data_IF_219465171049
#
_entry.id   IF_219465171049
#
_cell.length_a   1.000
_cell.length_b   1.000
_cell.length_c   1.000
_cell.angle_alpha   90.00
_cell.angle_beta   90.00
_cell.angle_gamma   90.00
#
_symmetry.space_group_name_H-M   'P 1'
#
loop_
_entity.id
_entity.type
_entity.pdbx_description
1 polymer ?
#
# COMPACT_ATOMS: atom_id res chain seq x y z
N UNK A 1 -0.86 -27.75 1.50
CA UNK A 1 -0.07 -26.83 1.66
C UNK A 1 1.78 -26.74 2.09
N UNK A 2 1.97 -27.97 1.69
CA UNK A 2 3.59 -28.65 2.33
C UNK A 2 4.73 -27.71 2.96
N UNK A 3 3.09 -27.56 4.34
CA UNK A 3 4.26 -26.94 5.33
C UNK A 3 5.05 -28.23 6.35
N UNK A 4 5.70 -27.99 7.02
CA UNK A 4 6.14 -28.81 8.04
C UNK A 4 5.22 -28.98 9.17
N UNK A 5 5.16 -30.17 9.81
CA UNK A 5 3.79 -31.21 10.35
C UNK A 5 4.50 -30.35 11.92
N UNK A 6 5.60 -30.74 12.25
CA UNK A 6 6.11 -30.64 13.53
C UNK A 6 6.27 -29.45 14.24
N UNK A 7 6.95 -28.31 13.14
CA UNK A 7 7.08 -26.68 13.11
C UNK A 7 5.97 -26.20 12.95
N UNK A 8 4.61 -26.27 12.35
CA UNK A 8 3.37 -26.46 12.27
C UNK A 8 2.66 -26.47 13.82
N UNK A 9 3.31 -27.62 14.70
CA UNK A 9 2.35 -28.24 16.04
C UNK A 9 3.22 -27.81 16.56
N UNK A 10 4.53 -26.81 16.99
CA UNK A 10 5.05 -26.26 18.05
C UNK A 10 4.42 -25.23 17.65
N UNK A 11 4.15 -23.95 16.47
CA UNK A 11 3.83 -23.13 16.34
C UNK A 11 2.15 -22.98 16.77
N UNK A 12 1.62 -23.69 16.49
CA UNK A 12 0.02 -23.92 16.83
C UNK A 12 -0.09 -23.81 18.47
N UNK A 13 0.98 -24.01 19.34
CA UNK A 13 0.77 -24.64 20.37
C UNK A 13 1.57 -23.66 21.70
N UNK A 14 1.86 -22.48 20.71
CA UNK A 14 2.64 -21.49 21.06
C UNK A 14 2.25 -20.02 20.55
N UNK A 15 2.57 -19.30 21.29
CA UNK A 15 2.15 -17.50 21.28
C UNK A 15 2.45 -16.75 19.95
N UNK A 16 3.87 -17.57 19.14
CA UNK A 16 4.46 -17.47 17.77
C UNK A 16 3.31 -16.76 17.01
N UNK A 17 3.59 -15.80 16.72
CA UNK A 17 2.57 -14.91 15.25
C UNK A 17 1.44 -14.38 16.25
N UNK A 18 0.90 -14.01 17.73
CA UNK A 18 -0.09 -13.73 18.21
C UNK A 18 0.08 -12.54 18.04
N UNK A 19 1.30 -11.48 18.37
CA UNK A 19 1.55 -10.26 18.20
C UNK A 19 1.34 -9.83 16.91
N UNK A 20 1.77 -10.55 15.86
CA UNK A 20 1.56 -9.70 14.42
C UNK A 20 -0.09 -10.08 14.26
N UNK A 21 -0.36 -10.73 14.49
CA UNK A 21 -2.09 -11.37 14.50
C UNK A 21 -2.73 -9.93 15.13
N UNK A 22 -2.67 -9.39 16.54
CA UNK A 22 -2.75 -8.27 17.13
C UNK A 22 -2.76 -6.92 16.52
N UNK A 23 -1.49 -7.22 15.97
CA UNK A 23 -0.79 -5.58 15.29
C UNK A 23 -1.75 -5.36 13.76
N UNK A 24 -2.22 -6.53 13.00
CA UNK A 24 -2.83 -6.32 12.03
C UNK A 24 -4.40 -6.26 12.27
N UNK A 25 -4.95 -6.80 13.63
CA UNK A 25 -6.29 -6.23 13.76
C UNK A 25 -6.53 -5.32 13.80
N UNK A 26 -5.54 -4.59 14.54
CA UNK A 26 -5.24 -3.30 15.28
C UNK A 26 -5.86 -2.04 13.61
N UNK A 27 -4.19 -2.70 13.02
CA UNK A 27 -4.38 -1.62 11.65
C UNK A 27 -5.59 -1.90 10.62
N UNK A 28 -6.37 -2.66 10.77
CA UNK A 28 -7.63 -3.07 10.44
C UNK A 28 -8.89 -2.01 10.73
N UNK A 29 -8.67 -1.90 12.14
CA UNK A 29 -9.44 -1.09 13.21
C UNK A 29 -9.13 0.22 12.98
N UNK A 30 -8.09 0.36 12.85
CA UNK A 30 -7.37 2.52 12.25
C UNK A 30 -7.87 2.29 10.67
N UNK A 31 -8.39 1.89 9.99
CA UNK A 31 -9.27 1.74 8.99
C UNK A 31 -10.51 1.83 9.19
N UNK A 32 -11.10 1.57 10.55
CA UNK A 32 -12.53 1.27 10.30
C UNK A 32 -13.38 0.40 9.52
N UNK A 33 -12.06 -0.92 9.70
CA UNK A 33 -12.71 -2.05 8.65
C UNK A 33 -13.76 -2.78 10.28
N UNK A 34 -15.04 -2.95 9.73
CA UNK A 34 -15.84 -3.26 10.58
C UNK A 34 -16.53 -4.80 10.03
N UNK A 35 -15.88 -5.56 8.83
CA UNK A 35 -16.04 -6.86 8.64
C UNK A 35 -15.37 -7.38 7.75
N UNK A 36 -15.25 -8.52 7.09
CA UNK A 36 -14.23 -8.93 6.35
C UNK A 36 -15.13 -10.15 4.80
N UNK A 37 -14.28 -9.75 3.99
CA UNK A 37 -13.15 -9.77 3.51
C UNK A 37 -13.66 -8.40 3.19
N UNK A 38 -12.10 -7.17 3.49
CA UNK A 38 -11.77 -6.23 2.95
C UNK A 38 -10.57 -6.05 2.10
N UNK A 39 -10.82 -5.58 1.18
CA UNK A 39 -9.33 -5.24 0.30
C UNK A 39 -9.20 -3.86 0.14
N UNK A 40 -7.36 -3.53 0.36
CA UNK A 40 -7.30 -2.19 0.10
C UNK A 40 -6.54 -2.03 -1.18
N UNK A 41 -6.45 -1.46 -2.18
CA UNK A 41 -5.13 -1.28 -3.42
C UNK A 41 -5.14 -0.35 -3.51
N UNK A 42 -3.51 0.05 -3.23
CA UNK A 42 -2.87 0.83 -3.41
C UNK A 42 -3.14 2.30 -2.35
N UNK A 43 -3.56 1.75 -1.09
CA UNK A 43 -3.27 2.89 0.19
C UNK A 43 -4.93 3.86 -0.52
N UNK A 44 -6.06 3.62 -2.02
CA UNK A 44 -6.31 4.74 -2.17
C UNK A 44 -7.76 4.32 -2.34
N UNK A 45 -7.78 2.66 -2.67
CA UNK A 45 -9.23 2.30 -3.06
C UNK A 45 -10.05 1.62 -1.49
N UNK A 46 -10.65 1.27 -1.37
CA UNK A 46 -11.47 -0.13 -0.08
C UNK A 46 -12.47 -0.91 -0.99
N UNK A 47 -12.37 -1.75 -0.99
CA UNK A 47 -13.48 -3.02 -1.52
C UNK A 47 -14.20 -3.54 -0.69
N UNK A 48 -15.45 -3.51 0.29
CA UNK A 48 -15.95 -3.99 0.99
C UNK A 48 -16.55 -5.09 0.79
N UNK A 49 -16.58 -6.86 1.32
CA UNK A 49 -17.46 -7.92 1.21
C UNK A 49 -17.11 -8.54 0.16
N UNK A 50 -17.43 -9.64 -0.32
CA UNK A 50 -17.16 -10.45 -1.44
C UNK A 50 -17.30 -10.33 -2.72
N UNK A 51 -16.58 -9.21 -3.34
CA UNK A 51 -17.46 -8.28 -4.40
C UNK A 51 -17.30 -9.34 -5.56
N UNK A 52 -17.74 -9.44 -7.01
CA UNK A 52 -17.74 -9.76 -8.08
C UNK A 52 -16.19 -9.47 -8.75
N UNK A 53 -15.69 -10.65 -9.20
CA UNK A 53 -14.40 -10.07 -10.29
C UNK A 53 -14.22 -9.17 -11.05
N UNK A 54 -15.71 -8.48 -11.57
CA UNK A 54 -15.69 -7.59 -12.76
C UNK A 54 -15.10 -6.32 -11.58
N UNK A 55 -15.66 -6.08 -10.52
CA UNK A 55 -15.41 -5.37 -9.37
C UNK A 55 -13.88 -5.04 -9.29
N UNK A 56 -13.43 -6.07 -8.89
CA UNK A 56 -11.92 -6.24 -8.55
C UNK A 56 -10.80 -6.04 -10.23
N UNK A 57 -11.17 -5.99 -11.03
CA UNK A 57 -10.62 -6.36 -12.28
C UNK A 57 -10.49 -4.34 -12.64
N UNK A 58 -11.63 -3.94 -12.77
CA UNK A 58 -12.15 -2.61 -12.19
C UNK A 58 -11.07 -1.87 -11.87
N UNK A 59 -10.90 -2.16 -10.36
CA UNK A 59 -10.37 -1.36 -9.18
C UNK A 59 -8.49 -1.26 -9.50
N UNK A 60 -8.47 -2.47 -10.10
CA UNK A 60 -7.24 -2.29 -10.16
C UNK A 60 -6.10 -1.89 -11.71
N UNK A 61 -7.38 -1.58 -12.38
CA UNK A 61 -7.21 -1.32 -13.97
C UNK A 61 -7.14 0.36 -13.92
N UNK A 62 -8.04 0.75 -12.76
CA UNK A 62 -8.20 2.43 -12.29
C UNK A 62 -7.02 2.62 -11.73
N UNK A 63 -6.74 1.65 -10.73
CA UNK A 63 -5.34 2.29 -9.91
C UNK A 63 -3.84 2.66 -11.21
N UNK A 64 -3.98 1.19 -11.57
CA UNK A 64 -2.86 1.31 -12.62
C UNK A 64 -2.96 2.77 -13.69
N UNK A 65 -3.85 2.92 -14.13
CA UNK A 65 -4.12 4.44 -14.95
C UNK A 65 -3.79 5.73 -14.26
N UNK A 66 -4.25 5.65 -13.08
CA UNK A 66 -3.97 6.75 -11.93
C UNK A 66 -2.50 6.67 -11.97
N UNK A 67 -1.78 5.58 -11.52
CA UNK A 67 -0.15 5.96 -11.26
C UNK A 67 0.35 6.07 -12.57
N UNK A 68 -0.02 5.66 -13.93
CA UNK A 68 0.39 6.43 -15.20
C UNK A 68 0.49 8.13 -15.14
N UNK A 69 -0.47 8.11 -14.63
CA UNK A 69 -0.87 9.87 -14.94
C UNK A 69 -0.36 10.80 -13.97
N UNK A 70 0.16 10.03 -12.66
CA UNK A 70 0.95 10.74 -11.68
C UNK A 70 2.41 10.85 -11.81
N UNK A 71 2.99 9.56 -12.57
CA UNK A 71 4.05 10.26 -12.90
C UNK A 71 4.53 10.49 -14.01
N UNK A 72 3.63 12.08 -13.99
CA UNK A 72 3.89 12.87 -14.98
C UNK A 72 5.77 13.43 -14.59
N UNK A 73 6.97 12.69 -15.33
CA UNK A 73 8.23 13.62 -14.79
C UNK A 73 8.16 15.22 -14.57
N UNK A 74 8.52 15.47 -13.00
CA UNK A 74 8.66 16.81 -12.75
C UNK A 74 9.49 17.53 -13.46
N UNK A 75 9.46 16.91 -15.12
CA UNK A 75 10.35 18.08 -16.11
C UNK A 75 9.86 19.38 -16.01
N UNK A 76 9.91 19.98 -15.39
CA UNK A 76 9.97 21.57 -15.63
C UNK A 76 11.67 21.65 -15.99
N UNK A 77 11.41 21.54 -17.42
CA UNK A 77 12.63 21.82 -18.39
C UNK A 77 11.48 23.47 -18.78
N UNK A 78 11.98 24.28 -17.51
CA UNK A 78 11.63 25.86 -18.41
C UNK A 78 11.20 26.96 -16.72
N UNK A 79 11.23 26.20 -15.73
CA UNK A 79 11.02 27.33 -14.44
C UNK A 79 12.13 26.69 -13.21
N UNK A 80 12.90 27.61 -13.22
CA UNK A 80 14.10 27.78 -12.02
C UNK A 80 13.42 27.41 -10.49
N UNK A 81 12.96 26.12 -10.53
CA UNK A 81 12.52 25.64 -8.95
C UNK A 81 14.26 25.18 -8.12
N UNK A 82 14.11 24.96 -7.06
CA UNK A 82 15.55 24.90 -6.31
C UNK A 82 14.96 23.24 -6.57
N UNK A 83 16.46 22.75 -7.01
CA UNK A 83 16.52 20.95 -6.99
C UNK A 83 18.02 20.87 -6.35
N UNK A 84 17.40 19.66 -5.77
CA UNK A 84 18.31 18.83 -5.42
C UNK A 84 19.03 17.96 -5.98
N UNK A 85 19.90 17.57 -6.87
CA UNK A 85 20.70 17.00 -7.54
C UNK A 85 22.14 16.46 -6.88
N UNK A 86 22.90 15.32 -6.67
CA UNK A 86 23.93 14.98 -6.43
C UNK A 86 24.18 15.54 -5.05
N UNK A 87 23.58 16.13 -4.38
CA UNK A 87 24.47 16.59 -2.74
C UNK A 87 24.49 17.96 -2.99
N UNK A 88 24.32 18.67 -3.82
CA UNK A 88 24.46 20.27 -4.24
C UNK A 88 22.57 21.23 -4.70
N UNK A 89 22.48 21.37 -3.86
CA UNK A 89 21.20 22.43 -3.45
C UNK A 89 21.08 23.60 -4.19
N UNK A 90 20.15 23.96 -5.29
CA UNK A 90 20.68 24.89 -6.20
C UNK A 90 19.50 25.82 -5.73
N UNK A 91 20.03 27.46 -4.58
CA UNK A 91 18.72 28.26 -4.24
C UNK A 91 18.29 28.94 -5.49
N UNK A 92 17.23 29.31 -5.94
CA UNK A 92 17.14 30.88 -6.63
C UNK A 92 17.03 31.63 -5.88
N UNK A 93 18.02 32.99 -6.67
CA UNK A 93 18.37 33.72 -6.47
C UNK A 93 17.11 34.90 -6.08
N UNK A 94 16.24 35.15 -5.31
CA UNK A 94 15.42 36.08 -5.43
C UNK A 94 15.73 37.52 -5.70
N UNK A 95 15.97 38.44 -6.73
CA UNK A 95 16.04 39.94 -6.91
C UNK A 95 15.11 40.71 -6.58
#
# INVERSE_FOLDING_TARGET
MGLDTSETHVVLKSEAFSDQVRSEEAKAQSLQVRGVPYFVINDKYALSGAQPTDVFVRALKQVLDEEKQELKPLANEGEQGAACSDGSCEIPNES
#
